data_IF_549506847574
#
_entry.id   IF_549506847574
#
_cell.length_a   1.000
_cell.length_b   1.000
_cell.length_c   1.000
_cell.angle_alpha   90.00
_cell.angle_beta   90.00
_cell.angle_gamma   90.00
#
_symmetry.space_group_name_H-M   'P 1'
#
loop_
_entity.id
_entity.type
_entity.pdbx_description
1 polymer ?
#
# COMPACT_ATOMS: atom_id res chain seq x y z
N UNK A 1 13.17 26.71 16.46
CA UNK A 1 11.92 27.27 16.05
C UNK A 1 11.08 26.01 15.39
N UNK A 2 10.32 25.20 15.62
CA UNK A 2 9.27 24.43 15.20
C UNK A 2 8.13 24.94 14.60
N UNK A 3 8.11 25.18 13.07
CA UNK A 3 6.77 25.53 12.57
C UNK A 3 6.31 24.38 11.78
N UNK A 4 5.74 23.71 11.84
CA UNK A 4 5.17 22.36 10.81
C UNK A 4 4.30 21.39 11.46
N UNK A 5 3.82 21.79 12.39
CA UNK A 5 2.60 20.62 13.16
C UNK A 5 1.31 20.97 12.34
N UNK A 6 1.30 22.08 11.92
CA UNK A 6 -0.41 22.66 11.59
C UNK A 6 -1.19 22.20 10.53
N UNK A 7 -0.74 21.90 9.66
CA UNK A 7 -1.40 21.54 7.93
C UNK A 7 -2.49 20.41 7.64
N UNK A 8 -1.77 18.96 8.61
CA UNK A 8 -2.55 18.10 8.29
C UNK A 8 -3.61 17.90 8.70
N UNK A 9 -4.25 18.27 10.05
CA UNK A 9 -5.23 18.49 10.35
C UNK A 9 -6.54 18.93 9.69
N UNK A 10 -6.27 20.16 9.11
CA UNK A 10 -7.00 20.70 8.05
C UNK A 10 -8.14 19.80 7.00
N UNK A 11 -7.07 19.04 6.00
CA UNK A 11 -7.45 18.10 5.16
C UNK A 11 -8.10 17.31 5.63
N UNK A 12 -8.26 16.49 6.87
CA UNK A 12 -9.34 15.54 7.28
C UNK A 12 -10.77 15.88 7.53
N UNK A 13 -10.52 17.25 7.60
CA UNK A 13 -12.21 17.87 7.81
C UNK A 13 -13.39 18.15 6.36
N UNK A 14 -12.46 17.79 4.84
CA UNK A 14 -13.72 17.52 4.02
C UNK A 14 -14.20 16.70 3.81
N UNK A 15 -15.75 16.19 3.92
CA UNK A 15 -16.47 15.62 4.05
C UNK A 15 -16.50 14.38 2.70
N UNK A 16 -15.73 13.50 2.24
CA UNK A 16 -15.46 13.16 1.28
C UNK A 16 -16.64 11.77 0.89
N UNK A 17 -17.73 12.15 0.55
CA UNK A 17 -19.34 11.34 0.32
C UNK A 17 -19.30 10.51 -0.58
N UNK A 18 -18.56 9.52 -0.44
CA UNK A 18 -18.87 8.46 -1.63
C UNK A 18 -20.24 7.09 -0.90
N UNK A 19 -21.23 6.83 -1.67
CA UNK A 19 -22.01 6.16 -1.55
C UNK A 19 -21.69 4.87 -2.22
N UNK A 20 -21.24 4.01 -1.74
CA UNK A 20 -20.88 2.44 -2.86
C UNK A 20 -21.74 1.70 -2.56
N UNK A 21 -22.74 0.99 -3.50
CA UNK A 21 -23.80 -0.07 -3.75
C UNK A 21 -23.00 -1.39 -2.99
N UNK A 22 -24.10 -1.93 -2.55
CA UNK A 22 -23.75 -3.57 -2.01
C UNK A 22 -23.90 -4.32 -2.69
N UNK A 23 -22.94 -4.64 -3.52
CA UNK A 23 -22.39 -5.66 -4.17
C UNK A 23 -21.27 -6.59 -3.10
N UNK A 24 -20.83 -7.49 -3.61
CA UNK A 24 -20.31 -8.24 -2.73
C UNK A 24 -18.90 -7.33 -2.60
N UNK A 25 -18.13 -6.94 -2.67
CA UNK A 25 -16.82 -5.84 -2.45
C UNK A 25 -16.00 -6.30 -1.58
N UNK A 26 -14.74 -6.46 -2.25
CA UNK A 26 -13.70 -6.93 -1.15
C UNK A 26 -13.26 -5.80 -0.31
N UNK A 27 -13.84 -4.68 -0.66
CA UNK A 27 -14.42 -3.11 0.14
C UNK A 27 -14.36 -3.46 1.37
N UNK A 28 -13.83 -2.95 2.76
CA UNK A 28 -13.89 -2.90 4.13
C UNK A 28 -13.94 -4.65 4.76
N UNK A 29 -12.69 -5.50 4.54
CA UNK A 29 -12.79 -6.71 4.18
C UNK A 29 -11.02 -6.95 4.95
N UNK A 30 -10.70 -7.66 5.76
CA UNK A 30 -9.29 -8.18 5.56
C UNK A 30 -9.09 -8.87 4.76
N UNK A 31 -7.79 -8.69 4.49
CA UNK A 31 -7.25 -9.85 3.55
C UNK A 31 -7.28 -11.23 3.65
N UNK A 32 -7.50 -12.30 2.66
CA UNK A 32 -7.15 -13.52 3.24
C UNK A 32 -5.77 -13.50 3.91
N UNK A 33 -5.76 -14.67 5.27
CA UNK A 33 -4.14 -14.62 5.44
C UNK A 33 -3.21 -15.00 4.18
N UNK A 34 -2.09 -14.15 4.40
CA UNK A 34 -0.80 -14.50 3.87
C UNK A 34 0.67 -14.19 5.07
N UNK A 35 1.56 -14.89 4.22
CA UNK A 35 2.64 -14.55 4.95
C UNK A 35 3.97 -15.20 3.83
N UNK A 36 4.99 -14.37 3.95
CA UNK A 36 5.99 -14.56 2.98
C UNK A 36 7.55 -15.05 3.84
N UNK A 37 7.42 -16.64 4.09
CA UNK A 37 8.53 -17.01 4.71
C UNK A 37 7.36 -16.47 6.17
N UNK A 38 8.02 -16.91 6.98
CA UNK A 38 7.82 -17.03 8.26
C UNK A 38 7.21 -15.57 8.80
N UNK A 39 7.11 -14.53 8.05
CA UNK A 39 6.93 -13.25 7.93
C UNK A 39 5.65 -12.70 7.69
N UNK A 40 4.77 -11.71 8.57
CA UNK A 40 2.96 -11.48 8.16
C UNK A 40 3.10 -10.07 8.74
N UNK A 41 3.79 -9.40 7.24
CA UNK A 41 3.92 -8.00 7.03
C UNK A 41 2.57 -7.64 7.56
N UNK A 42 1.71 -8.14 7.47
CA UNK A 42 -0.21 -6.90 7.95
C UNK A 42 0.15 -7.14 9.22
N UNK A 43 0.63 -8.13 9.95
CA UNK A 43 0.46 -8.24 11.74
C UNK A 43 1.31 -7.25 12.15
N UNK A 44 2.31 -6.40 11.69
CA UNK A 44 3.26 -5.81 12.03
C UNK A 44 2.83 -4.12 11.39
N UNK A 45 1.92 -4.44 11.04
CA UNK A 45 1.12 -3.19 10.58
C UNK A 45 -0.04 -2.16 11.12
N UNK A 46 -0.42 -3.34 12.19
CA UNK A 46 -1.64 -2.86 12.57
C UNK A 46 -1.81 -1.48 13.40
N UNK A 47 -2.75 -1.09 13.58
CA UNK A 47 -2.84 0.54 13.93
C UNK A 47 -2.30 1.64 13.22
N UNK A 48 -1.84 1.23 11.94
CA UNK A 48 -1.41 1.93 10.72
C UNK A 48 -2.13 1.64 9.04
N UNK A 49 -2.67 3.00 8.42
CA UNK A 49 -2.51 2.69 7.30
C UNK A 49 -1.44 2.05 6.51
N UNK A 50 -1.74 0.86 6.12
CA UNK A 50 -0.98 0.08 5.17
C UNK A 50 -1.25 0.38 3.80
N UNK A 51 0.04 0.40 3.24
CA UNK A 51 0.04 0.30 1.54
C UNK A 51 0.93 -0.82 0.42
N UNK A 52 0.26 -1.93 0.30
CA UNK A 52 0.63 -2.72 -0.14
C UNK A 52 0.97 -2.79 -1.68
N UNK A 53 2.06 -2.54 -2.55
CA UNK A 53 2.42 -2.82 -3.72
C UNK A 53 3.00 -4.06 -4.21
N UNK A 54 2.34 -4.26 -5.55
CA UNK A 54 2.36 -5.44 -6.30
C UNK A 54 3.57 -5.46 -6.75
N UNK A 55 4.99 -5.50 -6.87
CA UNK A 55 5.88 -5.06 -8.08
C UNK A 55 6.57 -5.89 -8.45
N UNK A 56 6.67 -6.11 -9.80
CA UNK A 56 7.30 -7.25 -10.27
C UNK A 56 8.50 -6.69 -10.76
N UNK A 57 9.50 -7.12 -10.81
CA UNK A 57 10.96 -6.54 -10.48
C UNK A 57 11.52 -6.09 -12.25
N UNK A 58 10.64 -5.10 -13.14
CA UNK A 58 10.78 -4.93 -14.50
C UNK A 58 10.76 -3.85 -14.13
N UNK A 59 11.60 -2.87 -15.47
CA UNK A 59 11.74 -1.79 -15.89
C UNK A 59 10.82 -0.67 -15.21
N UNK A 60 9.62 -0.76 -15.59
CA UNK A 60 8.69 0.03 -15.15
C UNK A 60 8.14 -0.26 -13.67
N UNK A 61 8.04 -1.38 -12.90
CA UNK A 61 8.27 -1.59 -11.46
C UNK A 61 9.55 -0.93 -10.89
N UNK A 62 10.83 -0.74 -11.42
CA UNK A 62 11.79 -0.16 -11.14
C UNK A 62 11.42 1.50 -10.59
N UNK A 63 10.71 1.92 -11.56
CA UNK A 63 10.38 3.36 -11.52
C UNK A 63 9.54 3.65 -10.56
N UNK A 64 8.38 2.76 -10.26
CA UNK A 64 7.31 2.72 -9.87
C UNK A 64 7.82 2.86 -8.01
N UNK A 65 8.77 1.81 -8.04
CA UNK A 65 9.13 1.72 -6.44
C UNK A 65 9.61 2.94 -5.73
N UNK A 66 10.56 3.77 -7.10
CA UNK A 66 11.27 5.17 -6.73
C UNK A 66 10.21 6.03 -6.30
N UNK A 67 9.33 6.33 -7.15
CA UNK A 67 7.95 7.28 -6.70
C UNK A 67 7.53 6.66 -5.97
N UNK A 68 6.74 5.31 -5.33
CA UNK A 68 6.60 5.23 -4.04
C UNK A 68 7.36 5.45 -2.71
N UNK A 69 8.72 5.43 -2.91
CA UNK A 69 9.57 6.02 -1.80
C UNK A 69 9.24 7.47 -1.80
N UNK A 70 9.45 8.72 -3.05
CA UNK A 70 9.46 9.68 -3.27
C UNK A 70 7.94 10.15 -2.19
N UNK A 71 6.90 9.53 -2.77
CA UNK A 71 5.22 9.74 -1.59
C UNK A 71 5.33 9.56 -0.93
N UNK A 72 6.09 8.81 0.11
CA UNK A 72 5.78 8.44 1.26
C UNK A 72 7.16 9.26 1.98
N UNK A 73 7.97 9.89 1.49
CA UNK A 73 8.54 10.94 1.85
C UNK A 73 7.63 12.48 1.86
N UNK A 74 6.72 12.57 0.73
CA UNK A 74 6.11 13.39 0.42
C UNK A 74 5.02 13.66 1.49
N UNK A 75 3.88 12.34 1.80
CA UNK A 75 3.09 12.29 2.74
C UNK A 75 3.60 12.58 4.31
N UNK A 76 4.57 11.92 4.67
CA UNK A 76 5.37 12.47 5.95
C UNK A 76 5.93 13.61 5.87
N UNK A 77 6.04 14.84 5.45
CA UNK A 77 6.26 15.83 5.27
C UNK A 77 4.92 16.42 5.24
N UNK A 78 3.46 15.95 4.37
CA UNK A 78 2.23 16.73 4.23
C UNK A 78 1.65 16.58 6.32
N UNK A 79 2.61 15.50 7.01
CA UNK A 79 1.97 15.29 8.07
C UNK A 79 1.16 13.95 8.33
N UNK A 80 0.92 13.27 7.06
CA UNK A 80 0.66 11.97 7.07
C UNK A 80 1.36 10.69 7.27
N UNK A 81 2.17 11.04 8.62
CA UNK A 81 3.05 10.29 9.30
C UNK A 81 2.70 8.81 9.61
N UNK A 82 3.39 7.89 9.92
CA UNK A 82 3.31 6.15 10.03
C UNK A 82 2.56 5.57 9.64
N UNK A 83 2.69 5.54 8.02
CA UNK A 83 2.11 4.82 7.07
C UNK A 83 2.76 3.59 6.89
N UNK A 84 2.70 2.75 7.09
CA UNK A 84 3.45 1.57 6.42
C UNK A 84 3.31 0.71 4.97
N UNK A 85 4.85 0.61 4.40
CA UNK A 85 4.65 0.92 2.78
C UNK A 85 5.16 -0.67 2.86
N UNK A 86 4.87 -1.49 2.31
CA UNK A 86 4.92 -3.32 2.17
C UNK A 86 5.13 -3.05 0.08
N UNK A 87 6.34 -3.53 -0.18
CA UNK A 87 6.56 -4.21 -1.44
C UNK A 87 6.64 -5.79 -1.34
N UNK A 88 5.80 -6.51 -2.46
CA UNK A 88 5.87 -7.88 -2.38
C UNK A 88 6.45 -8.17 -3.84
N UNK A 89 7.37 -8.48 -3.98
CA UNK A 89 8.26 -8.75 -5.66
C UNK A 89 7.30 -10.10 -6.08
N UNK A 90 7.29 -10.46 -7.04
CA UNK A 90 6.27 -11.65 -8.22
C UNK A 90 6.90 -12.66 -7.91
N UNK A 91 6.46 -13.98 -7.98
CA UNK A 91 7.06 -14.98 -7.67
C UNK A 91 7.94 -15.88 -8.79
N UNK A 92 7.37 -14.95 -9.98
CA UNK A 92 8.26 -15.99 -11.47
C UNK A 92 10.26 -15.83 -11.10
N UNK A 93 10.71 -16.37 -12.03
CA UNK A 93 11.96 -16.22 -11.97
C UNK A 93 12.31 -15.44 -12.43
N UNK A 94 12.05 -14.65 -13.34
CA UNK A 94 12.73 -13.24 -13.76
C UNK A 94 12.79 -12.06 -12.64
N UNK A 95 11.11 -11.98 -11.78
CA UNK A 95 11.62 -11.19 -11.27
C UNK A 95 12.35 -11.84 -9.81
N UNK A 96 12.57 -12.81 -9.62
CA UNK A 96 13.40 -13.44 -8.36
C UNK A 96 14.35 -12.78 -8.71
N UNK A 97 15.46 -13.09 -10.07
CA UNK A 97 16.64 -12.80 -10.40
C UNK A 97 17.06 -11.20 -10.09
N UNK A 98 15.72 -10.56 -10.34
CA UNK A 98 16.16 -8.68 -10.47
C UNK A 98 15.72 -8.43 -9.09
N UNK A 99 15.33 -9.52 -8.18
CA UNK A 99 14.84 -8.57 -6.64
C UNK A 99 16.00 -7.50 -6.19
N UNK A 100 17.24 -7.63 -6.39
CA UNK A 100 18.33 -7.18 -5.75
C UNK A 100 17.66 -5.27 -6.88
N UNK A 101 17.41 -5.39 -7.94
CA UNK A 101 17.22 -3.98 -8.64
C UNK A 101 16.04 -3.33 -7.92
N UNK A 102 14.92 -3.73 -7.79
CA UNK A 102 13.70 -3.66 -7.01
C UNK A 102 14.05 -3.17 -5.47
N UNK A 103 14.67 -3.73 -4.64
CA UNK A 103 15.01 -3.65 -3.46
C UNK A 103 15.77 -2.50 -3.38
N UNK A 104 16.97 -1.81 -4.70
CA UNK A 104 17.62 -0.84 -4.21
C UNK A 104 16.78 0.59 -4.80
N UNK A 105 15.91 0.13 -5.04
CA UNK A 105 15.00 1.53 -5.62
C UNK A 105 13.99 1.88 -4.73
N UNK A 106 14.08 1.72 -3.46
CA UNK A 106 13.07 2.01 -2.18
C UNK A 106 14.21 2.18 -0.72
N UNK A 107 13.80 2.95 -0.13
CA UNK A 107 14.75 3.66 1.27
C UNK A 107 14.67 1.99 2.56
N UNK A 108 15.35 2.00 3.25
CA UNK A 108 15.13 0.62 4.33
C UNK A 108 13.95 1.24 4.78
N UNK A 109 13.18 1.82 4.84
CA UNK A 109 11.49 2.12 5.34
C UNK A 109 10.50 1.30 4.82
N UNK A 110 10.87 1.07 3.37
CA UNK A 110 9.91 0.41 2.62
C UNK A 110 10.59 -1.09 2.42
N UNK A 111 10.00 -2.18 3.48
CA UNK A 111 10.57 -3.41 3.49
C UNK A 111 10.43 -4.29 1.93
N UNK A 112 10.87 -4.53 0.85
CA UNK A 112 10.34 -5.14 0.10
C UNK A 112 10.78 -7.37 0.14
N UNK A 113 9.94 -7.67 -0.20
CA UNK A 113 9.59 -9.29 0.33
C UNK A 113 9.63 -9.95 -1.10
N UNK A 114 10.51 -10.60 -1.23
CA UNK A 114 10.88 -11.43 -2.36
C UNK A 114 10.04 -12.97 -2.18
N UNK A 115 8.86 -13.14 -3.60
CA UNK A 115 8.14 -14.08 -3.56
C UNK A 115 9.20 -15.23 -3.99
N UNK A 116 9.50 -16.79 -3.24
CA UNK A 116 9.80 -18.10 -3.51
C UNK A 116 8.58 -18.56 -4.88
N UNK A 117 9.72 -19.37 -5.51
CA UNK A 117 8.99 -20.34 -6.68
C UNK A 117 7.71 -21.17 -6.28
N UNK A 118 7.88 -21.56 -5.14
CA UNK A 118 7.25 -22.92 -4.55
C UNK A 118 6.07 -22.47 -3.31
N UNK A 119 6.65 -21.47 -2.75
CA UNK A 119 5.56 -20.71 -2.03
C UNK A 119 4.28 -20.48 -2.12
N UNK A 120 2.98 -20.16 -1.76
CA UNK A 120 1.73 -19.77 -2.04
C UNK A 120 1.93 -18.39 -2.39
N UNK A 121 1.35 -18.49 -4.25
CA UNK A 121 1.04 -17.11 -4.73
C UNK A 121 0.59 -15.97 -3.97
N UNK A 122 0.49 -15.11 -3.05
CA UNK A 122 0.31 -14.03 -2.17
C UNK A 122 -0.54 -13.07 -3.46
N UNK A 123 0.15 -12.96 -4.62
CA UNK A 123 -0.44 -11.97 -5.06
C UNK A 123 -1.77 -12.35 -5.97
N UNK A 124 -2.12 -13.64 -5.90
CA UNK A 124 -3.38 -14.66 -6.32
C UNK A 124 -3.97 -14.41 -5.32
N UNK A 125 -3.85 -14.54 -4.29
CA UNK A 125 -4.40 -14.61 -2.58
C UNK A 125 -5.12 -13.07 -2.86
N UNK A 126 -4.03 -11.84 -2.69
CA UNK A 126 -4.90 -10.63 -2.94
C UNK A 126 -5.93 -10.16 -3.89
N UNK A 127 -6.18 -11.34 -4.69
CA UNK A 127 -6.88 -11.03 -6.12
C UNK A 127 -6.11 -10.22 -7.38
N UNK A 128 -4.63 -9.83 -7.19
CA UNK A 128 -4.25 -8.48 -7.46
C UNK A 128 -3.03 -8.79 -8.57
N UNK A 129 -2.76 -8.12 -9.72
CA UNK A 129 -2.41 -7.62 -10.57
C UNK A 129 -0.67 -7.10 -10.65
N UNK A 130 0.23 -7.49 -11.42
CA UNK A 130 1.27 -6.53 -11.60
C UNK A 130 0.76 -4.73 -11.16
N UNK A 131 1.77 -4.02 -10.41
CA UNK A 131 1.62 -2.81 -10.14
C UNK A 131 0.16 -2.46 -9.82
N UNK A 132 -0.05 -3.56 -9.24
CA UNK A 132 -1.53 -3.01 -8.46
C UNK A 132 -0.84 -2.57 -6.93
N UNK A 133 -1.73 -1.44 -6.34
CA UNK A 133 -1.64 -1.32 -4.53
C UNK A 133 -3.09 -1.28 -3.93
N UNK A 134 -2.84 -1.63 -3.14
CA UNK A 134 -3.83 -2.34 -2.11
C UNK A 134 -3.58 -1.60 -0.59
N UNK A 135 -4.51 -0.76 -0.20
CA UNK A 135 -4.24 0.65 1.04
C UNK A 135 -5.53 -0.20 1.66
N UNK A 136 -5.28 -0.28 2.81
CA UNK A 136 -5.37 -0.98 4.27
C UNK A 136 -5.66 0.46 5.40
N UNK A 137 -6.91 0.14 5.59
CA UNK A 137 -7.14 1.51 7.09
C UNK A 137 -6.29 0.73 8.40
N UNK A 138 -6.23 1.41 9.10
CA UNK A 138 -5.80 0.81 10.29
C UNK A 138 -5.92 0.05 11.34
N UNK A 139 -7.47 -1.04 10.82
CA UNK A 139 -7.61 -2.26 10.90
C UNK A 139 -7.36 -3.41 10.13
N UNK A 140 -6.54 -3.18 9.43
CA UNK A 140 -6.16 -3.80 8.10
C UNK A 140 -7.62 -4.18 7.27
N UNK A 141 -8.46 -3.45 7.13
CA UNK A 141 -9.21 -3.58 6.19
C UNK A 141 -8.87 -3.39 5.13
N UNK A 142 -9.35 -3.43 3.60
CA UNK A 142 -9.14 -3.36 2.62
C UNK A 142 -10.14 -1.86 2.45
N UNK A 143 -8.99 -0.63 1.90
CA UNK A 143 -10.18 0.92 1.22
C UNK A 143 -9.84 0.63 0.02
N UNK A 144 -8.60 0.67 -0.82
CA UNK A 144 -8.52 1.24 -2.15
C UNK A 144 -7.69 -0.25 -2.65
N UNK A 145 -8.52 -0.74 -3.72
CA UNK A 145 -7.52 -1.95 -4.74
C UNK A 145 -7.21 -0.94 -5.73
N UNK A 146 -6.33 -0.53 -6.06
CA UNK A 146 -5.90 0.00 -7.54
C UNK A 146 -4.96 -0.84 -8.28
N UNK A 147 -5.29 -0.89 -9.48
CA UNK A 147 -4.97 -1.26 -10.47
C UNK A 147 -4.38 -0.32 -11.89
N UNK A 148 -4.05 -0.86 -13.03
CA UNK A 148 -3.49 0.33 -14.16
C UNK A 148 -4.93 0.52 -14.57
N UNK A 149 -5.31 2.17 -15.10
CA UNK A 149 -4.00 3.40 -14.86
C UNK A 149 -4.09 3.75 -13.66
N UNK A 150 -5.01 3.45 -12.95
CA UNK A 150 -4.84 3.99 -11.16
C UNK A 150 -3.84 4.02 -10.37
N UNK A 151 -2.91 2.80 -10.58
CA UNK A 151 -1.74 2.67 -10.21
C UNK A 151 -0.53 3.18 -10.36
N UNK A 152 -0.73 4.08 -11.14
CA UNK A 152 0.61 4.88 -11.90
C UNK A 152 0.75 5.92 -11.20
N UNK A 153 2.01 5.92 -10.43
CA UNK A 153 2.35 7.35 -9.46
C UNK A 153 2.62 8.20 -10.24
N UNK A 154 2.75 8.49 -11.31
CA UNK A 154 2.30 10.00 -11.65
C UNK A 154 1.59 10.23 -11.47
N UNK A 155 -0.10 9.80 -11.15
CA UNK A 155 -1.16 10.49 -11.16
C UNK A 155 -1.49 10.34 -9.31
N UNK A 156 -2.07 11.08 -9.30
CA UNK A 156 -2.34 11.37 -7.54
C UNK A 156 -3.25 10.42 -7.10
N UNK A 157 -4.22 9.07 -7.89
CA UNK A 157 -5.12 8.34 -6.98
C UNK A 157 -4.91 7.72 -6.16
N UNK A 158 -3.19 6.78 -5.82
CA UNK A 158 -3.04 6.29 -4.69
C UNK A 158 -2.57 7.25 -3.54
N UNK A 159 -1.54 8.48 -3.88
CA UNK A 159 -1.73 9.51 -2.90
C UNK A 159 -3.59 9.83 -2.08
N UNK A 160 -4.23 10.05 -2.67
CA UNK A 160 -5.41 10.07 -2.45
C UNK A 160 -5.99 9.41 -1.81
N UNK A 161 -6.09 8.34 -2.14
CA UNK A 161 -6.34 6.81 -1.38
C UNK A 161 -5.84 6.09 -0.42
N UNK A 162 -4.58 6.64 -0.05
CA UNK A 162 -3.39 6.61 1.29
C UNK A 162 -4.30 8.10 1.96
N UNK A 163 -4.48 9.35 1.66
CA UNK A 163 -5.10 9.94 2.33
C UNK A 163 -6.58 9.84 2.77
N UNK A 164 -7.28 9.16 2.01
CA UNK A 164 -8.47 9.22 2.51
C UNK A 164 -8.70 8.13 3.52
N UNK A 165 -8.11 6.83 3.40
CA UNK A 165 -7.42 5.55 4.70
C UNK A 165 -7.35 6.29 5.56
N UNK A 166 -6.14 6.93 5.46
CA UNK A 166 -5.81 8.21 6.73
C UNK A 166 -6.59 8.83 7.64
N UNK A 167 -7.24 9.37 6.82
CA UNK A 167 -7.98 11.02 7.51
C UNK A 167 -9.56 9.99 7.68
N UNK A 168 -10.17 9.21 6.84
CA UNK A 168 -11.69 8.86 7.06
C UNK A 168 -12.08 7.37 7.60
N UNK A 169 -13.10 7.31 8.19
CA UNK A 169 -13.54 6.01 8.63
C UNK A 169 -14.42 5.26 7.20
N UNK A 170 -13.98 5.06 6.13
CA UNK A 170 -14.73 4.51 5.24
C UNK A 170 -14.89 3.40 5.67
N UNK A 171 -14.90 2.24 6.56
CA UNK A 171 -15.30 1.06 6.73
C UNK A 171 -15.47 1.45 8.25
N UNK A 172 -15.87 2.17 8.30
CA UNK A 172 -16.83 2.66 9.82
C UNK A 172 -15.61 1.75 11.06
N UNK A 173 -15.89 2.49 12.41
CA UNK A 173 -15.31 2.15 13.63
C UNK A 173 -15.02 0.37 13.55
N UNK A 174 -13.42 0.69 13.81
CA UNK A 174 -13.00 -0.23 14.46
C UNK A 174 -11.73 -0.60 15.65
N UNK A 175 -11.78 -1.73 16.21
CA UNK A 175 -10.69 -1.18 17.56
C UNK A 175 -9.48 -2.41 16.95
N UNK A 176 -8.02 -1.74 17.32
CA UNK A 176 -6.87 -2.66 16.82
C UNK A 176 -5.90 -2.25 18.05
#
# INVERSE_FOLDING_TARGET
MWKGLGLALALCLLPYGGTESQDQSPVCKPPPAWSIKDQNPMLNSMGRVTVVALLQASYLCLLQASRLDDLRIKLDKEGYSNVSYIVVNHQGISSQLKYIHLKNKVSDHIPVYPQEENQTDVWTLLNGNKDDFLVYDRCGRLVYHLGLPYSFLTFPYVEEAIKIAYCGNKCGICSY
#
